data_IF_029881079148
#
_entry.id   IF_029881079148
#
_cell.length_a   1.000
_cell.length_b   1.000
_cell.length_c   1.000
_cell.angle_alpha   90.00
_cell.angle_beta   90.00
_cell.angle_gamma   90.00
#
_symmetry.space_group_name_H-M   'P 1'
#
loop_
_entity.id
_entity.type
_entity.pdbx_description
1 polymer ?
#
# COMPACT_ATOMS: atom_id res chain seq x y z
N UNK A 1 -4.69 -21.88 6.95
CA UNK A 1 -2.99 -20.93 7.73
C UNK A 1 -3.29 -20.11 6.43
N UNK A 2 -2.88 -19.19 6.54
CA UNK A 2 -2.79 -18.14 5.86
C UNK A 2 -0.92 -17.90 5.50
N UNK A 3 -1.00 -18.04 3.89
CA UNK A 3 0.71 -17.64 3.35
C UNK A 3 1.44 -17.01 4.16
N UNK A 4 1.01 -15.88 4.51
CA UNK A 4 2.09 -15.12 5.45
C UNK A 4 2.40 -15.45 7.18
N UNK A 5 2.56 -17.16 6.95
CA UNK A 5 2.42 -17.64 8.75
C UNK A 5 3.82 -17.57 8.92
N UNK A 6 4.27 -17.27 10.26
CA UNK A 6 6.24 -17.98 10.64
C UNK A 6 6.13 -19.11 10.42
N UNK A 7 5.10 -20.14 10.30
CA UNK A 7 5.28 -21.03 10.36
C UNK A 7 5.29 -22.15 8.95
N UNK A 8 4.80 -21.31 7.64
CA UNK A 8 4.98 -21.53 6.68
C UNK A 8 6.43 -21.65 5.93
N UNK A 9 6.42 -22.52 4.55
CA UNK A 9 7.92 -22.88 4.10
C UNK A 9 8.44 -21.82 3.39
N UNK A 10 7.89 -20.48 3.26
CA UNK A 10 9.12 -19.60 2.80
C UNK A 10 9.15 -18.77 3.81
N UNK A 11 8.60 -18.41 5.37
CA UNK A 11 8.82 -17.79 6.48
C UNK A 11 9.90 -18.46 7.14
N UNK A 12 9.52 -19.42 7.33
CA UNK A 12 10.22 -20.38 8.55
C UNK A 12 11.63 -20.20 8.25
N UNK A 13 12.17 -20.28 9.36
CA UNK A 13 13.30 -19.99 9.82
C UNK A 13 14.68 -18.77 9.23
N UNK A 14 13.46 -17.81 8.35
CA UNK A 14 13.96 -17.04 7.89
C UNK A 14 14.32 -15.25 8.86
N UNK A 15 15.60 -15.01 8.52
CA UNK A 15 15.94 -14.31 9.73
C UNK A 15 15.70 -12.97 9.66
N UNK A 16 14.96 -11.97 8.28
CA UNK A 16 14.28 -11.34 8.26
C UNK A 16 13.11 -11.24 8.69
N UNK A 17 12.04 -12.55 9.46
CA UNK A 17 11.00 -12.53 9.15
C UNK A 17 10.61 -12.75 10.75
N UNK A 18 9.90 -11.44 11.37
CA UNK A 18 10.34 -11.46 12.79
C UNK A 18 9.34 -11.29 13.90
N UNK A 19 7.92 -11.41 13.22
CA UNK A 19 6.73 -11.96 13.81
C UNK A 19 5.59 -12.02 13.10
N UNK A 20 4.23 -13.07 13.61
CA UNK A 20 3.37 -12.67 12.78
C UNK A 20 2.08 -12.94 13.83
N UNK A 21 0.97 -12.77 13.69
CA UNK A 21 -0.03 -12.24 14.50
C UNK A 21 -1.67 -12.89 13.52
N UNK A 22 -2.71 -13.86 14.05
CA UNK A 22 -3.74 -14.63 13.62
C UNK A 22 -2.91 -15.48 12.29
N UNK A 23 -2.48 -16.03 12.43
CA UNK A 23 -1.74 -16.76 11.30
C UNK A 23 -1.14 -16.93 10.14
N UNK A 24 -1.00 -15.27 10.22
CA UNK A 24 0.03 -14.34 8.95
C UNK A 24 -1.31 -13.65 8.33
N UNK A 25 -2.30 -13.64 9.21
CA UNK A 25 -3.02 -12.07 8.09
C UNK A 25 -2.52 -11.01 8.45
N UNK A 26 -1.48 -10.89 9.76
CA UNK A 26 -0.42 -9.66 9.87
C UNK A 26 0.39 -10.14 10.61
N UNK A 27 2.11 -9.22 9.64
CA UNK A 27 3.22 -10.17 9.27
C UNK A 27 4.21 -8.41 9.47
N UNK A 28 5.01 -9.05 10.47
CA UNK A 28 6.45 -8.27 10.39
C UNK A 28 8.12 -8.40 10.19
N UNK A 29 8.06 -8.00 9.57
CA UNK A 29 9.55 -8.68 8.36
C UNK A 29 10.56 -7.09 8.69
N UNK A 30 12.30 -7.44 8.40
CA UNK A 30 13.18 -6.55 8.13
C UNK A 30 13.73 -6.48 7.64
N UNK A 31 14.19 -5.43 6.70
CA UNK A 31 14.60 -5.46 5.42
C UNK A 31 15.97 -4.41 4.92
N UNK A 32 16.83 -4.59 4.47
CA UNK A 32 17.63 -3.66 3.82
C UNK A 32 17.44 -2.90 2.60
N UNK A 33 17.69 -1.70 2.68
CA UNK A 33 17.37 -1.27 1.24
C UNK A 33 18.09 0.22 1.19
N UNK A 34 18.45 0.43 0.35
CA UNK A 34 19.33 2.10 0.09
C UNK A 34 20.41 2.55 1.20
N UNK A 35 20.70 1.42 1.67
CA UNK A 35 21.91 1.36 2.89
C UNK A 35 21.45 1.77 4.43
N UNK A 36 19.85 1.33 4.85
CA UNK A 36 19.42 1.62 5.76
C UNK A 36 18.49 0.24 5.84
N UNK A 37 18.36 -0.28 7.35
CA UNK A 37 17.46 -0.96 7.71
C UNK A 37 16.12 -0.52 8.41
N UNK A 38 14.70 -1.16 7.36
CA UNK A 38 13.63 -0.73 7.61
C UNK A 38 12.91 -1.61 8.58
N UNK A 39 11.84 -1.83 8.75
CA UNK A 39 10.56 -2.74 9.75
C UNK A 39 9.62 -2.37 8.46
N UNK A 40 9.17 -3.56 8.18
CA UNK A 40 7.53 -4.01 7.28
C UNK A 40 6.38 -4.35 7.92
N UNK A 41 5.42 -3.39 8.42
CA UNK A 41 4.29 -4.64 8.91
C UNK A 41 3.40 -4.75 7.69
N UNK A 42 2.98 -6.05 7.72
CA UNK A 42 1.69 -5.85 6.69
C UNK A 42 0.47 -6.04 7.49
N UNK A 43 -0.34 -5.28 7.25
CA UNK A 43 -1.65 -5.46 8.25
C UNK A 43 -2.54 -5.72 7.52
N UNK A 44 -4.09 -6.70 8.42
CA UNK A 44 -5.23 -6.89 7.74
C UNK A 44 -6.17 -6.07 7.41
N UNK A 45 -6.73 -5.95 6.34
CA UNK A 45 -7.98 -4.89 6.23
C UNK A 45 -8.67 -4.32 8.01
N UNK A 46 -9.29 -3.53 7.93
CA UNK A 46 -9.60 -3.03 9.42
C UNK A 46 -8.99 -3.32 10.73
N UNK A 47 -8.27 -3.43 10.85
CA UNK A 47 -7.64 -3.86 11.97
C UNK A 47 -8.00 -4.19 13.39
N UNK A 48 -8.32 -4.92 13.84
CA UNK A 48 -8.88 -5.18 15.18
C UNK A 48 -7.72 -4.41 16.41
N UNK A 49 -8.24 -4.19 17.75
CA UNK A 49 -7.71 -3.71 18.14
C UNK A 49 -6.53 -4.46 19.00
N UNK A 50 -6.30 -6.04 19.12
CA UNK A 50 -5.73 -6.53 19.44
C UNK A 50 -4.46 -6.60 18.47
N UNK A 51 -4.43 -6.43 17.06
CA UNK A 51 -3.76 -6.41 16.07
C UNK A 51 -2.76 -5.24 15.99
N UNK A 52 -3.54 -4.18 16.62
CA UNK A 52 -2.95 -3.20 17.05
C UNK A 52 -1.63 -3.05 17.90
N UNK A 53 -2.28 -3.68 19.26
CA UNK A 53 -1.59 -4.00 20.32
C UNK A 53 -0.45 -5.07 20.06
N UNK A 54 -0.98 -5.71 19.57
CA UNK A 54 0.37 -6.46 18.70
C UNK A 54 1.42 -6.17 17.69
N UNK A 55 1.23 -4.99 16.80
CA UNK A 55 1.83 -4.25 15.90
C UNK A 55 2.50 -3.12 16.87
N UNK A 56 2.22 -2.72 17.88
CA UNK A 56 2.74 -1.61 19.09
C UNK A 56 3.91 -2.44 20.09
N UNK A 57 3.81 -3.58 20.09
CA UNK A 57 4.70 -4.82 20.71
C UNK A 57 6.01 -4.94 19.53
N UNK A 58 5.45 -5.06 18.56
CA UNK A 58 6.44 -5.07 17.22
C UNK A 58 7.53 -3.73 17.20
N UNK A 59 7.01 -2.52 17.27
CA UNK A 59 7.50 -1.17 16.75
C UNK A 59 8.51 -1.00 18.47
N UNK A 60 7.96 -1.24 19.10
CA UNK A 60 8.41 -1.19 20.47
C UNK A 60 9.94 -2.28 20.55
N UNK A 61 9.66 -3.16 20.48
CA UNK A 61 11.31 -4.23 19.77
C UNK A 61 11.76 -3.67 18.84
N UNK A 62 11.50 -3.14 17.78
CA UNK A 62 12.40 -2.56 16.87
C UNK A 62 12.37 -1.53 16.72
N UNK A 63 12.46 -0.39 18.11
CA UNK A 63 12.44 0.58 18.28
C UNK A 63 13.33 1.84 17.53
N UNK A 64 13.22 2.43 16.50
CA UNK A 64 14.27 3.58 16.05
C UNK A 64 14.58 2.96 14.46
N UNK A 65 13.87 1.95 14.26
CA UNK A 65 13.68 1.41 12.50
C UNK A 65 12.71 2.12 12.15
N UNK A 66 13.12 3.23 10.70
CA UNK A 66 12.21 3.53 9.80
C UNK A 66 10.65 2.07 9.33
N UNK A 67 9.98 2.85 9.54
CA UNK A 67 8.83 1.44 9.46
C UNK A 67 7.38 1.72 8.39
N UNK A 68 7.38 0.97 7.28
CA UNK A 68 6.29 0.91 6.50
C UNK A 68 5.50 -0.03 6.67
N UNK A 69 4.01 0.76 6.71
CA UNK A 69 2.93 -0.22 6.58
C UNK A 69 2.40 -0.83 4.89
N UNK A 70 2.06 -1.54 4.73
CA UNK A 70 0.80 -2.23 3.54
C UNK A 70 -0.28 -2.85 4.24
N UNK A 71 -1.39 -2.77 4.13
CA UNK A 71 -2.58 -2.79 4.22
C UNK A 71 -3.39 -2.22 3.04
N UNK A 72 -4.44 -3.22 3.36
CA UNK A 72 -5.80 -3.87 2.10
C UNK A 72 -5.93 -2.06 1.33
N UNK A 73 -6.39 -1.10 3.18
CA UNK A 73 -7.65 -0.12 3.03
C UNK A 73 -6.99 1.04 3.47
N UNK A 74 -6.56 2.19 2.83
CA UNK A 74 -5.94 3.47 3.71
C UNK A 74 -6.79 5.10 3.01
N UNK A 75 -6.14 5.44 2.36
CA UNK A 75 -6.76 5.82 1.33
C UNK A 75 -7.07 6.22 0.02
N UNK A 76 -8.38 6.78 -0.35
CA UNK A 76 -9.17 6.63 -1.68
C UNK A 76 -8.67 6.94 -2.43
N UNK A 77 -9.03 7.35 -4.15
CA UNK A 77 -9.06 7.86 -5.12
C UNK A 77 -8.69 9.13 -4.59
N UNK A 78 -9.61 10.23 -4.10
CA UNK A 78 -9.50 11.62 -3.59
C UNK A 78 -8.31 11.72 -2.39
N UNK A 79 -8.09 10.61 -2.28
CA UNK A 79 -7.25 10.89 -1.24
C UNK A 79 -8.05 11.44 0.36
N UNK A 80 -9.27 10.84 0.55
CA UNK A 80 -9.49 10.63 2.03
C UNK A 80 -9.63 9.99 2.73
N UNK A 81 -8.99 9.68 4.22
CA UNK A 81 -9.28 8.21 4.75
C UNK A 81 -10.40 7.65 5.14
N UNK A 82 -11.01 6.87 4.16
CA UNK A 82 -12.71 6.56 4.23
C UNK A 82 -12.97 5.27 3.68
N UNK A 83 -13.40 4.78 4.51
CA UNK A 83 -14.10 3.50 4.02
C UNK A 83 -15.20 3.10 2.68
N UNK A 84 -15.69 2.64 2.13
CA UNK A 84 -16.76 2.23 1.37
C UNK A 84 -17.68 2.05 2.25
N UNK A 85 -18.82 2.55 2.29
CA UNK A 85 -19.84 2.59 3.46
C UNK A 85 -20.18 0.98 3.57
N UNK A 86 -20.50 0.19 2.30
CA UNK A 86 -20.90 -1.13 2.31
C UNK A 86 -19.68 -2.08 2.92
N UNK A 87 -18.93 -1.43 3.09
CA UNK A 87 -17.27 -2.62 3.00
C UNK A 87 -16.79 -1.96 4.62
N UNK A 88 -17.04 -0.69 5.60
CA UNK A 88 -16.87 -0.63 6.73
C UNK A 88 -16.52 -1.45 7.82
N UNK A 89 -16.07 -2.40 7.95
CA UNK A 89 -16.09 -3.34 8.68
C UNK A 89 -15.74 -2.71 10.23
N UNK A 90 -15.87 -1.67 10.33
CA UNK A 90 -15.48 -1.52 12.63
C UNK A 90 -17.52 -0.82 12.42
N UNK A 91 -17.96 -0.55 11.21
CA UNK A 91 -19.74 -0.83 11.86
C UNK A 91 -20.40 -2.02 12.55
N UNK A 92 -20.27 -2.92 11.86
CA UNK A 92 -20.08 -4.22 12.54
C UNK A 92 -19.49 -4.53 13.72
N UNK A 93 -17.90 -4.10 13.98
CA UNK A 93 -17.17 -4.63 14.89
C UNK A 93 -16.72 -3.27 15.00
N UNK A 94 -17.13 -2.62 16.77
CA UNK A 94 -16.26 -1.16 17.10
C UNK A 94 -14.82 -1.74 17.89
N UNK A 95 -14.35 -2.33 17.67
CA UNK A 95 -12.64 -3.05 17.82
C UNK A 95 -11.69 -2.88 16.33
N UNK A 96 -12.76 -2.64 15.54
CA UNK A 96 -11.81 -2.47 14.69
C UNK A 96 -11.69 -1.44 13.78
N UNK A 97 -10.68 -0.75 13.40
CA UNK A 97 -9.97 0.60 12.64
C UNK A 97 -10.81 0.56 11.44
N UNK A 98 -11.31 1.34 11.11
CA UNK A 98 -11.49 2.34 9.86
C UNK A 98 -10.13 2.96 9.33
N UNK A 99 -9.89 3.50 7.94
CA UNK A 99 -8.70 3.98 8.00
C UNK A 99 -9.00 5.39 8.66
N UNK A 100 -9.47 6.61 8.84
CA UNK A 100 -9.54 7.51 10.13
C UNK A 100 -9.19 7.13 11.26
N UNK A 101 -9.68 6.46 11.79
CA UNK A 101 -9.47 5.27 13.13
C UNK A 101 -7.92 5.03 13.58
N UNK A 102 -7.82 4.03 12.12
CA UNK A 102 -6.05 3.95 12.25
C UNK A 102 -5.54 4.71 11.85
N UNK A 103 -5.12 6.17 11.42
CA UNK A 103 -4.19 7.06 11.27
C UNK A 103 -4.37 8.19 12.79
N UNK A 104 -5.66 7.90 13.25
CA UNK A 104 -5.34 9.03 15.02
C UNK A 104 -5.13 8.01 15.94
N UNK A 105 -5.80 6.67 15.80
CA UNK A 105 -5.07 5.85 17.07
C UNK A 105 -3.51 5.05 16.69
N UNK A 106 -2.94 5.18 15.55
CA UNK A 106 -1.68 3.95 15.25
C UNK A 106 -0.97 4.93 14.93
N UNK A 107 -1.41 5.35 13.10
CA UNK A 107 -0.05 5.68 12.42
C UNK A 107 0.20 6.64 12.90
N UNK A 108 -0.43 7.76 12.99
CA UNK A 108 0.04 8.93 13.45
C UNK A 108 0.68 9.67 14.79
N UNK A 109 0.56 8.21 15.51
CA UNK A 109 0.91 8.70 16.69
C UNK A 109 2.44 7.70 17.67
N UNK A 110 3.20 6.95 15.96
CA UNK A 110 4.20 6.44 16.05
C UNK A 110 5.09 7.15 14.95
N UNK A 111 6.21 7.93 15.70
CA UNK A 111 7.04 8.62 15.06
C UNK A 111 7.97 7.70 13.80
N UNK A 112 8.32 6.50 14.28
CA UNK A 112 8.55 5.79 13.31
C UNK A 112 8.17 4.85 11.97
N UNK A 113 6.79 5.18 12.35
CA UNK A 113 6.25 5.11 10.85
C UNK A 113 6.32 6.38 9.53
N UNK A 114 6.47 6.27 9.06
CA UNK A 114 7.20 7.11 7.96
C UNK A 114 6.46 7.00 6.65
N UNK A 115 5.93 5.77 6.13
CA UNK A 115 5.10 5.36 5.07
C UNK A 115 4.34 4.40 4.95
N UNK A 116 2.66 4.57 4.19
CA UNK A 116 1.53 3.75 4.21
C UNK A 116 1.34 3.30 2.81
N UNK A 117 1.25 2.18 2.27
CA UNK A 117 1.08 1.54 0.82
C UNK A 117 -0.55 0.95 1.16
N UNK A 118 -1.16 1.42 0.23
CA UNK A 118 -2.75 0.81 0.31
C UNK A 118 -2.68 0.68 -1.24
N UNK A 119 -4.37 -0.67 -1.34
CA UNK A 119 -4.99 -0.77 -2.58
C UNK A 119 -6.18 -0.57 -2.66
N UNK A 120 -7.15 -1.52 -2.48
CA UNK A 120 -8.57 -1.63 -2.22
C UNK A 120 -9.22 -0.33 -3.61
N UNK A 121 -9.15 0.90 -3.53
CA UNK A 121 -9.69 1.53 -4.56
C UNK A 121 -8.70 1.73 -5.51
N UNK A 122 -9.43 2.01 -6.69
CA UNK A 122 -9.31 1.96 -7.85
C UNK A 122 -7.68 3.09 -8.48
N UNK A 123 -6.76 3.38 -9.08
CA UNK A 123 -6.36 3.80 -9.27
C UNK A 123 -4.89 4.20 -8.68
N UNK A 124 -4.51 5.24 -9.00
CA UNK A 124 -3.24 6.06 -8.03
C UNK A 124 -2.88 7.25 -7.71
N UNK A 125 -2.92 7.10 -6.04
CA UNK A 125 -3.13 8.65 -5.40
C UNK A 125 -1.84 8.52 -4.28
N UNK A 126 -1.61 9.55 -4.06
CA UNK A 126 -0.90 9.97 -3.35
C UNK A 126 -1.05 11.03 -2.21
N UNK A 127 -1.29 11.26 -0.44
CA UNK A 127 -0.80 12.39 -0.11
C UNK A 127 0.37 12.16 1.39
N UNK A 128 0.71 13.41 1.96
CA UNK A 128 1.48 13.78 3.24
C UNK A 128 1.14 14.39 3.85
N UNK A 129 0.86 13.69 5.27
CA UNK A 129 0.55 14.70 6.38
C UNK A 129 1.56 14.55 7.69
N UNK A 130 1.67 15.38 8.43
CA UNK A 130 2.61 15.17 9.51
C UNK A 130 1.51 14.33 10.54
N UNK A 131 2.93 13.49 11.33
CA UNK A 131 2.37 12.80 12.40
C UNK A 131 2.26 13.96 13.85
N UNK A 132 1.92 13.46 14.86
CA UNK A 132 1.73 13.59 16.33
C UNK A 132 3.35 14.78 16.34
N UNK A 133 4.25 14.27 15.77
CA UNK A 133 5.80 14.45 16.19
C UNK A 133 6.01 15.61 15.19
N UNK A 134 5.34 16.21 14.44
CA UNK A 134 5.60 16.71 13.12
C UNK A 134 6.23 15.96 11.99
N UNK A 135 6.44 15.23 11.55
CA UNK A 135 7.33 14.86 10.79
C UNK A 135 6.57 13.78 9.72
N UNK A 136 6.90 13.93 8.20
CA UNK A 136 5.77 13.54 7.49
C UNK A 136 5.63 12.11 7.07
N UNK A 137 4.36 11.56 7.17
CA UNK A 137 3.72 10.43 6.50
C UNK A 137 3.45 10.26 5.60
N UNK A 138 4.19 9.92 4.49
CA UNK A 138 3.65 9.55 3.21
C UNK A 138 2.59 8.39 2.84
N UNK A 139 1.44 8.59 2.22
CA UNK A 139 0.26 7.73 1.85
C UNK A 139 0.34 7.17 0.85
N UNK A 140 0.45 5.77 0.26
CA UNK A 140 0.42 6.29 -1.18
C UNK A 140 -0.63 4.98 -1.80
N UNK A 141 -1.51 5.39 -2.18
CA UNK A 141 -2.80 4.26 -3.41
C UNK A 141 -2.22 3.61 -4.27
N UNK A 142 -2.12 2.49 -4.18
CA UNK A 142 -1.81 2.14 -6.20
C UNK A 142 -2.27 0.97 -6.37
N UNK A 143 -3.60 0.88 -7.11
CA UNK A 143 -4.32 -0.65 -7.35
C UNK A 143 -4.50 0.07 -9.16
N UNK A 144 -4.00 -1.03 -9.80
CA UNK A 144 -3.83 -1.16 -11.28
C UNK A 144 -4.61 -2.19 -11.78
N UNK A 145 -5.74 -2.99 -10.80
CA UNK A 145 -6.16 -3.95 -11.34
C UNK A 145 -7.53 -4.07 -12.19
N UNK A 146 -7.66 -2.37 -12.62
CA UNK A 146 -8.44 -2.06 -13.62
C UNK A 146 -8.09 -1.50 -15.27
N UNK A 147 -6.71 -1.48 -15.20
CA UNK A 147 -6.19 -1.42 -15.99
C UNK A 147 -5.68 -2.29 -17.63
N UNK A 148 -6.37 -1.88 -18.47
CA UNK A 148 -6.93 -2.54 -19.89
C UNK A 148 -6.01 -2.22 -21.22
N UNK A 149 -5.00 -1.74 -20.99
CA UNK A 149 -4.72 -0.96 -22.54
C UNK A 149 -4.23 -2.48 -23.67
N UNK A 150 -3.98 -3.63 -22.95
CA UNK A 150 -3.97 -4.80 -23.37
C UNK A 150 -4.52 -5.04 -24.35
N UNK A 151 -6.08 -4.76 -23.94
CA UNK A 151 -7.21 -5.48 -24.38
C UNK A 151 -7.51 -4.70 -25.28
N UNK A 152 -7.55 -2.69 -25.31
CA UNK A 152 -8.02 -2.49 -25.87
C UNK A 152 -8.06 -2.27 -27.40
N UNK A 153 -9.00 -2.08 -28.40
CA UNK A 153 -9.08 -2.19 -29.34
C UNK A 153 -8.64 -3.68 -30.46
N UNK A 154 -8.71 -4.69 -29.15
CA UNK A 154 -9.01 -5.88 -29.77
C UNK A 154 -11.09 -6.11 -29.15
N UNK A 155 -11.30 -5.89 -28.95
CA UNK A 155 -12.81 -6.21 -28.83
C UNK A 155 -13.20 -4.67 -29.51
N UNK A 156 -13.65 -4.94 -30.58
CA UNK A 156 -14.89 -3.68 -30.84
C UNK A 156 -16.35 -3.04 -30.26
N UNK A 157 -16.07 -2.47 -30.31
CA UNK A 157 -17.36 -1.73 -29.11
C UNK A 157 -17.15 -1.91 -27.51
N UNK A 158 -15.86 -2.26 -27.44
CA UNK A 158 -15.57 -2.46 -25.89
C UNK A 158 -16.28 -1.31 -25.43
N UNK A 159 -16.93 -0.70 -24.81
CA UNK A 159 -17.25 0.72 -24.22
C UNK A 159 -16.37 0.91 -23.34
N UNK A 160 -16.12 2.32 -22.56
CA UNK A 160 -15.10 2.26 -21.41
C UNK A 160 -15.97 1.91 -20.38
N UNK A 161 -17.41 1.09 -20.27
CA UNK A 161 -17.73 0.21 -18.78
C UNK A 161 -18.09 -1.25 -19.26
N UNK A 162 -17.46 -1.60 -20.32
CA UNK A 162 -17.59 -3.07 -20.83
C UNK A 162 -17.16 -4.00 -19.80
N UNK A 163 -17.83 -4.49 -19.01
CA UNK A 163 -17.41 -5.79 -17.97
C UNK A 163 -16.40 -6.43 -18.17
N UNK A 164 -15.56 -6.13 -18.81
CA UNK A 164 -14.27 -6.84 -18.86
C UNK A 164 -13.76 -6.74 -17.34
N UNK A 165 -13.49 -7.89 -17.21
CA UNK A 165 -13.01 -8.31 -15.61
C UNK A 165 -11.67 -7.69 -15.35
N UNK A 166 -12.18 -6.82 -14.22
CA UNK A 166 -11.17 -6.57 -13.26
C UNK A 166 -10.29 -7.49 -12.79
N UNK A 167 -8.94 -7.38 -13.04
CA UNK A 167 -8.05 -8.37 -13.42
C UNK A 167 -6.98 -8.05 -14.38
N UNK A 168 -7.47 -7.63 -15.65
CA UNK A 168 -6.35 -7.38 -16.32
C UNK A 168 -5.18 -6.74 -15.99
N UNK A 169 -4.88 -5.44 -15.11
CA UNK A 169 -3.97 -4.93 -14.59
C UNK A 169 -2.41 -4.55 -15.51
N UNK A 170 -3.21 -5.18 -16.60
CA UNK A 170 -1.99 -5.08 -17.32
C UNK A 170 -0.24 -5.14 -17.35
N UNK A 171 -0.28 -5.71 -16.00
CA UNK A 171 0.75 -6.37 -15.67
C UNK A 171 2.06 -5.23 -14.76
N UNK A 172 1.00 -4.08 -14.51
CA UNK A 172 1.48 -2.58 -14.06
C UNK A 172 1.77 -2.73 -12.67
N UNK A 173 3.23 -2.42 -11.70
CA UNK A 173 3.98 -2.39 -10.56
C UNK A 173 4.51 -1.15 -10.45
N UNK A 174 4.19 -0.58 -9.24
CA UNK A 174 4.90 0.25 -8.47
C UNK A 174 6.42 0.30 -8.11
N UNK A 175 7.35 0.77 -8.74
CA UNK A 175 8.47 0.33 -8.05
C UNK A 175 8.94 1.80 -7.60
N UNK A 176 9.30 1.65 -6.16
CA UNK A 176 9.51 3.24 -5.23
C UNK A 176 11.07 3.05 -5.00
N UNK A 177 11.91 3.46 -5.49
CA UNK A 177 13.57 4.05 -4.88
C UNK A 177 13.66 5.15 -4.25
N UNK A 178 14.46 4.89 -3.12
CA UNK A 178 14.87 5.66 -2.01
C UNK A 178 16.12 5.86 -2.27
N UNK A 179 16.47 6.76 -2.69
CA UNK A 179 18.04 8.14 -2.76
C UNK A 179 18.26 8.73 -1.24
N UNK A 180 18.66 8.01 0.29
CA UNK A 180 18.62 8.96 0.89
C UNK A 180 19.69 9.28 1.60
N UNK A 181 20.91 8.94 0.12
CA UNK A 181 22.45 9.15 0.32
C UNK A 181 22.40 10.74 -0.15
N UNK A 182 21.53 11.31 -0.91
CA UNK A 182 21.57 12.55 -1.73
C UNK A 182 21.48 13.25 -0.78
N UNK A 183 22.41 14.66 -0.97
CA UNK A 183 22.28 15.95 0.01
C UNK A 183 20.27 16.12 0.64
N UNK A 184 19.51 16.00 -0.11
CA UNK A 184 18.52 16.14 -0.33
C UNK A 184 17.67 14.38 -0.70
N UNK A 185 17.11 13.68 0.84
CA UNK A 185 16.52 12.29 0.44
C UNK A 185 15.62 12.46 -0.64
N UNK A 186 15.75 11.92 -1.61
CA UNK A 186 14.40 11.68 -2.70
C UNK A 186 13.84 10.34 -2.15
N UNK A 187 12.22 10.06 -2.68
CA UNK A 187 11.74 9.12 -3.05
C UNK A 187 10.99 9.13 -4.63
N UNK A 188 11.53 7.96 -5.64
CA UNK A 188 10.93 8.14 -7.17
C UNK A 188 10.41 7.24 -7.33
N UNK A 189 8.91 7.38 -7.79
CA UNK A 189 8.02 6.49 -8.08
C UNK A 189 7.53 6.44 -9.28
N UNK A 190 7.83 5.41 -9.87
CA UNK A 190 7.64 4.46 -11.38
C UNK A 190 6.95 3.61 -11.29
N UNK A 191 5.90 3.47 -12.69
CA UNK A 191 5.10 2.68 -13.01
C UNK A 191 6.03 2.00 -14.23
N UNK A 192 5.90 0.48 -13.99
CA UNK A 192 6.36 -0.50 -14.88
C UNK A 192 5.50 -1.55 -15.26
N UNK A 193 5.34 -2.15 -16.07
CA UNK A 193 4.73 -2.82 -16.80
C UNK A 193 5.01 -4.03 -17.23
N UNK A 194 5.20 -5.46 -16.94
CA UNK A 194 5.70 -6.41 -17.23
C UNK A 194 5.08 -7.06 -18.43
N UNK A 195 3.69 -6.53 -18.95
CA UNK A 195 3.30 -7.10 -20.22
C UNK A 195 3.89 -6.27 -21.00
N UNK A 196 3.91 -4.70 -21.05
CA UNK A 196 4.84 -3.79 -22.10
C UNK A 196 5.95 -3.69 -22.17
N UNK A 197 6.43 -4.33 -20.92
CA UNK A 197 8.18 -4.46 -20.59
C UNK A 197 8.32 -3.12 -20.82
N UNK A 198 7.84 -2.28 -19.92
CA UNK A 198 8.33 -0.53 -20.70
C UNK A 198 7.75 0.24 -18.91
N UNK A 199 8.63 1.32 -19.03
CA UNK A 199 7.86 2.23 -17.81
C UNK A 199 6.75 3.06 -18.60
N UNK A 200 5.85 3.60 -17.60
CA UNK A 200 4.67 4.23 -17.83
C UNK A 200 5.23 5.38 -18.60
N UNK A 201 6.27 6.29 -18.29
CA UNK A 201 6.72 7.54 -19.24
C UNK A 201 7.68 6.95 -20.65
N UNK A 202 7.80 5.53 -21.01
CA UNK A 202 8.40 5.20 -21.85
C UNK A 202 6.95 4.51 -23.06
N UNK A 203 6.03 4.96 -22.33
CA UNK A 203 4.48 4.72 -23.65
C UNK A 203 4.28 6.42 -23.93
N UNK A 204 4.35 6.42 -25.22
CA UNK A 204 3.50 7.44 -25.89
C UNK A 204 2.11 8.15 -25.55
N UNK A 205 1.15 7.19 -25.35
CA UNK A 205 -0.47 7.71 -24.88
C UNK A 205 -0.69 7.45 -23.49
N UNK A 206 0.68 6.72 -22.71
CA UNK A 206 -0.16 6.39 -21.20
C UNK A 206 -0.40 7.74 -20.42
N UNK A 207 0.37 9.11 -20.86
CA UNK A 207 -0.61 10.19 -20.07
C UNK A 207 -1.80 10.75 -20.45
N UNK A 208 -2.18 10.72 -21.62
CA UNK A 208 -3.45 10.71 -22.56
C UNK A 208 -4.11 9.50 -21.73
N UNK A 209 -3.89 8.27 -21.30
CA UNK A 209 -4.97 7.67 -20.68
C UNK A 209 -5.48 8.16 -19.18
N UNK A 210 -4.05 8.25 -18.54
CA UNK A 210 -4.21 8.39 -17.59
C UNK A 210 -5.19 9.58 -16.98
N UNK A 211 -4.97 10.52 -17.52
CA UNK A 211 -5.78 11.71 -17.78
C UNK A 211 -7.08 11.67 -17.81
N UNK A 212 -7.63 10.87 -18.92
CA UNK A 212 -8.92 10.25 -18.86
C UNK A 212 -9.60 9.11 -17.93
N UNK A 213 -8.64 8.63 -17.16
CA UNK A 213 -9.08 7.51 -15.67
C UNK A 213 -9.06 8.72 -14.46
N UNK A 214 -8.40 9.82 -14.50
CA UNK A 214 -8.61 10.53 -13.54
C UNK A 214 -8.79 12.32 -13.99
N UNK A 215 -10.41 12.67 -14.51
CA UNK A 215 -10.22 13.94 -15.26
C UNK A 215 -10.12 15.35 -13.84
N UNK A 216 -9.67 14.76 -12.54
CA UNK A 216 -10.02 15.59 -11.73
C UNK A 216 -8.60 15.81 -11.07
N UNK A 217 -7.15 15.01 -11.49
CA UNK A 217 -5.91 15.43 -11.11
C UNK A 217 -5.23 16.34 -12.07
#
# INVERSE_FOLDING_TARGET
>A
HATFGADTPFFRDKPWYVSSYRGGANSAQVFNGGGYRFLHLGLEMSPHTDVIEWAESVLAKYKGLPTIISIHEFIDGEGNRESLDCLDLSRLDPDRHNPQRLWDRFVSRHDQIFAVLNGHFHGCRHRIDSNQFGHPVYQFLTNYQTRKQSVTGSVPDAQPDAHILDGIGDGWIRMMEFDLAADQPRLRLRAYSTYFKAYSTELPNYASWYASEHPDL
#
